data_IF_744431913864
#
_entry.id   IF_744431913864
#
_cell.length_a   1.000
_cell.length_b   1.000
_cell.length_c   1.000
_cell.angle_alpha   90.00
_cell.angle_beta   90.00
_cell.angle_gamma   90.00
#
_symmetry.space_group_name_H-M   'P 1'
#
loop_
_entity.id
_entity.type
_entity.pdbx_description
1 polymer ?
#
# COMPACT_ATOMS: atom_id res chain seq x y z
N UNK A 1 -6.42 24.80 -8.87
CA UNK A 1 -5.30 24.14 -7.74
C UNK A 1 -5.02 22.87 -8.37
N UNK A 2 -5.72 22.07 -8.90
CA UNK A 2 -5.56 20.39 -9.00
C UNK A 2 -4.70 20.26 -10.34
N UNK A 3 -5.15 21.27 -11.30
CA UNK A 3 -4.54 21.09 -12.23
C UNK A 3 -3.24 21.38 -12.38
N UNK A 4 -2.47 22.05 -11.29
CA UNK A 4 -0.66 22.54 -11.05
C UNK A 4 -0.51 21.42 -10.04
N UNK A 5 -0.90 20.63 -10.06
CA UNK A 5 -0.33 19.32 -8.59
C UNK A 5 -0.39 18.31 -9.11
N UNK A 6 0.16 17.33 -8.88
CA UNK A 6 0.19 15.60 -9.16
C UNK A 6 -0.81 15.54 -7.60
N UNK A 7 -2.29 14.47 -8.21
CA UNK A 7 -3.24 14.15 -7.63
C UNK A 7 -2.46 12.11 -7.81
N UNK A 8 -2.38 11.58 -6.23
CA UNK A 8 -1.90 10.68 -6.25
C UNK A 8 -2.22 9.41 -5.26
N UNK A 9 -2.33 8.51 -5.82
CA UNK A 9 -3.09 7.41 -4.83
C UNK A 9 -1.73 6.01 -5.20
N UNK A 10 -1.07 5.89 -3.58
CA UNK A 10 -0.24 5.24 -3.41
C UNK A 10 -0.68 3.96 -3.72
N UNK A 11 -1.95 3.24 -3.42
CA UNK A 11 -1.95 2.26 -3.49
C UNK A 11 -3.55 1.99 -4.20
N UNK A 12 -3.50 0.61 -4.87
CA UNK A 12 -4.76 0.16 -5.45
C UNK A 12 -4.85 -1.16 -4.87
N UNK A 13 -5.96 -1.52 -4.13
CA UNK A 13 -5.78 -3.32 -3.51
C UNK A 13 -6.86 -4.18 -4.21
N UNK A 14 -7.28 -3.93 -5.61
CA UNK A 14 -7.80 -5.05 -6.38
C UNK A 14 -6.88 -6.55 -6.48
N UNK A 15 -7.64 -7.48 -6.00
CA UNK A 15 -7.06 -9.01 -6.38
C UNK A 15 -6.05 -9.14 -7.52
N UNK A 16 -4.34 -9.09 -7.46
CA UNK A 16 -3.38 -9.23 -8.73
C UNK A 16 -3.58 -10.80 -9.02
N UNK A 17 -4.80 -10.76 -10.29
CA UNK A 17 -4.47 -11.88 -11.02
C UNK A 17 -4.58 -11.37 -13.05
N UNK A 18 -3.26 -12.14 -13.40
CA UNK A 18 -3.26 -12.21 -14.42
C UNK A 18 -4.35 -11.50 -15.29
N UNK A 19 -5.60 -12.47 -15.10
CA UNK A 19 -6.83 -12.21 -16.28
C UNK A 19 -7.54 -10.75 -15.50
N UNK A 20 -7.07 -10.06 -14.86
CA UNK A 20 -7.85 -8.83 -14.25
C UNK A 20 -8.39 -7.69 -15.47
N UNK A 21 -9.35 -7.01 -15.65
CA UNK A 21 -9.59 -6.14 -16.59
C UNK A 21 -9.17 -5.05 -16.32
N UNK A 22 -7.65 -4.41 -16.28
CA UNK A 22 -7.41 -3.02 -16.45
C UNK A 22 -7.54 -2.35 -17.18
N UNK A 23 -8.46 -2.31 -17.89
CA UNK A 23 -9.09 -1.15 -18.38
C UNK A 23 -10.17 -0.08 -17.33
N UNK A 24 -10.91 -1.09 -16.44
CA UNK A 24 -10.76 -0.44 -15.08
C UNK A 24 -10.29 0.22 -14.16
N UNK A 25 -9.17 1.00 -14.80
CA UNK A 25 -8.57 1.57 -13.74
C UNK A 25 -8.72 3.08 -14.42
N UNK A 26 -9.70 3.59 -15.70
CA UNK A 26 -10.13 4.24 -15.69
C UNK A 26 -10.82 5.65 -14.95
N UNK A 27 -11.22 4.67 -14.07
CA UNK A 27 -11.99 5.09 -12.51
C UNK A 27 -10.98 5.91 -12.42
N UNK A 28 -10.09 5.55 -11.84
CA UNK A 28 -8.93 7.03 -11.51
C UNK A 28 -8.46 8.28 -12.34
N UNK A 29 -8.79 7.88 -13.46
CA UNK A 29 -8.46 8.66 -14.45
C UNK A 29 -9.63 9.58 -14.37
N UNK A 30 -10.89 8.95 -14.21
CA UNK A 30 -12.10 9.96 -14.49
C UNK A 30 -12.75 10.87 -12.98
N UNK A 31 -11.77 10.52 -12.10
CA UNK A 31 -11.63 11.00 -10.62
C UNK A 31 -10.29 11.91 -10.76
N UNK A 32 -9.36 12.09 -11.53
CA UNK A 32 -8.60 12.95 -11.80
C UNK A 32 -7.18 12.45 -11.33
N UNK A 33 -7.25 11.25 -10.90
CA UNK A 33 -5.76 10.84 -10.47
C UNK A 33 -5.05 11.38 -11.49
N UNK A 34 -3.93 11.70 -11.53
CA UNK A 34 -2.68 11.48 -12.13
C UNK A 34 -1.26 10.50 -11.88
N UNK A 35 -1.16 9.81 -10.76
CA UNK A 35 -0.75 8.42 -10.51
C UNK A 35 -1.29 7.64 -9.67
N UNK A 36 -1.01 6.03 -9.98
CA UNK A 36 -1.19 5.25 -9.59
C UNK A 36 -0.77 4.30 -8.90
N UNK A 37 -0.23 3.81 -7.90
CA UNK A 37 0.48 2.54 -7.63
C UNK A 37 -0.44 1.18 -7.87
N UNK A 38 -0.29 0.30 -8.43
CA UNK A 38 -1.29 -0.78 -7.90
C UNK A 38 -0.88 -2.27 -7.96
N UNK A 39 -1.26 -2.79 -6.78
CA UNK A 39 -0.51 -3.63 -6.33
C UNK A 39 -0.49 -5.17 -7.45
N UNK A 40 0.32 -5.83 -7.41
CA UNK A 40 0.79 -7.11 -8.06
C UNK A 40 1.20 -8.39 -7.10
N UNK A 41 0.71 -8.42 -5.74
CA UNK A 41 0.98 -9.38 -5.23
C UNK A 41 1.25 -9.38 -3.70
N UNK A 42 0.38 -10.20 -2.87
CA UNK A 42 0.50 -10.36 -1.26
C UNK A 42 1.29 -11.09 -0.99
N UNK A 43 1.71 -11.50 0.51
CA UNK A 43 1.76 -12.51 1.23
C UNK A 43 1.21 -13.57 1.24
N UNK A 44 -0.34 -13.89 0.75
CA UNK A 44 -1.20 -15.22 0.59
C UNK A 44 -0.48 -15.58 -0.62
N UNK A 45 -0.36 -14.80 -1.49
CA UNK A 45 0.26 -15.64 -3.09
C UNK A 45 1.23 -16.24 -2.85
N UNK A 46 1.81 -17.21 -3.88
CA UNK A 46 2.54 -17.79 -4.35
C UNK A 46 3.42 -17.11 -5.33
N UNK A 47 4.50 -16.31 -5.09
CA UNK A 47 5.45 -15.34 -5.50
C UNK A 47 5.78 -15.76 -7.07
N UNK A 48 5.53 -17.08 -7.09
CA UNK A 48 5.40 -17.34 -8.66
C UNK A 48 4.16 -16.48 -9.73
N UNK A 49 3.06 -16.41 -8.90
CA UNK A 49 1.46 -15.56 -9.28
C UNK A 49 1.80 -14.43 -9.17
N UNK A 50 2.66 -13.71 -8.25
CA UNK A 50 3.15 -12.20 -8.15
C UNK A 50 3.33 -12.10 -9.77
N UNK A 51 4.93 -12.59 -9.93
CA UNK A 51 5.36 -12.43 -11.28
C UNK A 51 4.10 -12.77 -12.75
N UNK A 52 3.83 -13.31 -12.64
CA UNK A 52 2.64 -13.46 -13.76
C UNK A 52 1.78 -12.48 -13.66
N UNK A 53 1.37 -11.81 -12.36
CA UNK A 53 0.67 -10.60 -12.44
C UNK A 53 1.75 -9.64 -12.76
N UNK A 54 2.66 -9.76 -12.21
CA UNK A 54 2.79 -8.46 -12.51
C UNK A 54 3.42 -8.05 -14.65
N UNK A 55 4.01 -9.16 -14.65
CA UNK A 55 4.39 -9.49 -16.11
C UNK A 55 2.83 -9.27 -16.98
N UNK A 56 1.54 -9.37 -16.91
CA UNK A 56 0.30 -9.78 -17.47
C UNK A 56 0.61 -7.69 -17.13
N UNK A 57 0.69 -7.18 -15.81
CA UNK A 57 -0.02 -5.83 -15.72
C UNK A 57 1.22 -4.98 -16.15
N UNK A 58 1.77 -4.57 -16.24
CA UNK A 58 3.19 -4.42 -16.75
C UNK A 58 3.28 -4.61 -18.48
N UNK A 59 2.52 -5.68 -18.83
CA UNK A 59 2.38 -6.09 -20.63
C UNK A 59 1.08 -4.86 -21.18
N UNK A 60 0.29 -5.03 -20.56
CA UNK A 60 -1.13 -4.04 -20.50
C UNK A 60 -0.71 -2.68 -20.88
N UNK A 61 0.15 -2.35 -19.40
CA UNK A 61 0.15 -1.07 -19.15
C UNK A 61 1.17 -0.50 -20.55
N UNK A 62 1.72 -1.43 -20.90
CA UNK A 62 2.76 -0.88 -22.08
C UNK A 62 1.99 -0.48 -23.39
N UNK A 63 1.27 -1.56 -23.85
CA UNK A 63 0.02 -1.58 -24.73
C UNK A 63 -0.69 -0.46 -25.23
N UNK A 64 -1.24 0.08 -23.73
CA UNK A 64 -2.61 0.74 -23.47
C UNK A 64 -2.53 2.28 -23.78
N UNK A 65 -3.33 2.83 -24.52
CA UNK A 65 -3.34 4.15 -25.02
C UNK A 65 -3.68 4.51 -23.14
N UNK A 66 -3.06 6.37 -23.32
CA UNK A 66 -3.08 7.06 -21.89
C UNK A 66 -2.89 6.46 -20.76
N UNK A 67 -1.99 5.20 -20.63
CA UNK A 67 -1.70 4.88 -19.24
C UNK A 67 0.02 5.00 -19.50
N UNK A 68 1.17 4.99 -18.86
CA UNK A 68 2.78 5.12 -18.35
C UNK A 68 3.40 4.72 -17.91
N UNK A 69 3.89 3.33 -17.78
CA UNK A 69 4.38 2.72 -16.50
C UNK A 69 5.71 3.77 -16.73
N UNK A 70 6.16 4.37 -15.14
CA UNK A 70 6.87 5.24 -14.90
C UNK A 70 7.93 4.75 -13.72
N UNK A 71 9.03 5.53 -13.89
CA UNK A 71 10.21 5.43 -12.58
C UNK A 71 10.45 6.23 -11.64
N UNK A 72 10.30 7.60 -11.96
CA UNK A 72 10.47 8.63 -11.63
C UNK A 72 9.29 9.89 -11.28
N UNK A 73 9.39 10.76 -10.43
CA UNK A 73 8.68 11.67 -10.44
C UNK A 73 8.93 13.13 -11.54
N UNK A 74 10.03 12.93 -12.06
CA UNK A 74 10.06 13.78 -13.39
C UNK A 74 8.87 12.70 -14.45
N UNK A 75 9.16 11.37 -14.79
CA UNK A 75 8.41 10.98 -15.88
C UNK A 75 6.49 10.90 -14.78
N UNK A 76 6.42 10.82 -13.88
CA UNK A 76 5.06 11.61 -13.25
C UNK A 76 4.54 12.70 -14.00
N UNK A 77 5.40 13.40 -13.94
CA UNK A 77 5.07 15.14 -14.18
C UNK A 77 4.79 14.88 -15.34
N UNK A 78 5.29 14.16 -16.46
CA UNK A 78 5.41 14.52 -18.00
C UNK A 78 4.34 13.06 -18.44
N UNK A 79 3.72 12.07 -17.66
CA UNK A 79 2.76 11.57 -17.59
C UNK A 79 1.27 12.33 -17.53
N UNK A 80 1.18 13.32 -16.47
CA UNK A 80 0.21 14.46 -16.46
C UNK A 80 0.62 15.35 -17.54
N UNK A 81 1.02 15.68 -18.10
CA UNK A 81 1.19 16.70 -18.99
C UNK A 81 0.72 16.53 -20.26
N UNK A 82 1.12 14.86 -20.37
CA UNK A 82 0.12 14.32 -21.79
C UNK A 82 -1.14 13.81 -21.40
N UNK A 83 -1.57 13.77 -20.22
CA UNK A 83 -3.26 12.83 -20.29
C UNK A 83 -2.76 11.54 -19.83
N UNK A 84 -1.39 11.09 -19.63
CA UNK A 84 -1.47 9.89 -19.20
C UNK A 84 -1.76 9.43 -17.74
N UNK A 85 -2.51 8.17 -17.75
CA UNK A 85 -1.81 7.75 -16.27
C UNK A 85 -0.70 7.63 -15.62
N UNK A 86 -0.08 8.30 -14.83
CA UNK A 86 0.87 7.12 -14.41
C UNK A 86 0.65 6.21 -14.19
N UNK A 87 1.83 5.06 -13.97
CA UNK A 87 1.64 3.92 -13.02
C UNK A 87 2.74 3.65 -13.15
N UNK A 88 3.01 2.59 -11.49
CA UNK A 88 4.00 2.22 -10.53
C UNK A 88 3.24 0.86 -10.43
N UNK A 89 4.19 0.07 -9.64
CA UNK A 89 3.69 -1.19 -8.79
C UNK A 89 3.99 -1.28 -7.68
N UNK A 90 3.19 -1.60 -6.85
CA UNK A 90 3.93 -2.21 -5.20
C UNK A 90 3.27 -3.58 -4.99
N UNK A 91 4.22 -4.17 -3.64
CA UNK A 91 4.00 -5.36 -3.67
C UNK A 91 3.35 -5.17 -1.98
N UNK A 92 2.58 -6.03 -1.61
CA UNK A 92 1.76 -6.26 -0.37
C UNK A 92 2.53 -7.33 0.55
N UNK A 93 3.53 -7.35 0.54
CA UNK A 93 4.35 -8.29 1.62
C UNK A 93 5.98 -8.93 0.58
N UNK A 94 6.75 -9.73 2.28
CA UNK A 94 7.95 -9.88 1.26
C UNK A 94 7.92 -11.41 1.11
N UNK A 95 6.91 -12.13 1.14
CA UNK A 95 6.83 -13.41 0.58
C UNK A 95 7.04 -13.49 -0.94
N UNK A 96 6.81 -12.44 -1.46
CA UNK A 96 7.38 -12.17 -3.04
C UNK A 96 8.60 -12.74 -3.12
N UNK A 97 9.34 -12.42 -2.54
CA UNK A 97 10.95 -12.21 -2.29
C UNK A 97 11.16 -14.24 -2.43
N UNK A 98 10.71 -14.80 -2.01
CA UNK A 98 11.02 -16.62 -1.97
C UNK A 98 12.20 -16.53 -0.95
N UNK A 99 12.76 -15.31 0.20
CA UNK A 99 13.87 -15.40 0.78
C UNK A 99 14.59 -15.26 0.31
N UNK A 100 14.90 -14.31 -1.10
CA UNK A 100 16.15 -14.08 -1.76
C UNK A 100 15.98 -12.58 -1.93
N UNK A 101 17.05 -11.78 -1.78
CA UNK A 101 17.02 -10.63 -1.66
C UNK A 101 17.42 -9.82 -2.93
N UNK A 102 18.31 -10.86 -3.62
CA UNK A 102 18.34 -10.56 -5.26
C UNK A 102 16.81 -9.84 -6.18
N UNK A 103 15.68 -10.67 -5.86
CA UNK A 103 14.29 -10.16 -5.99
C UNK A 103 14.27 -8.52 -5.86
N UNK A 104 14.42 -7.65 -5.02
CA UNK A 104 14.19 -6.59 -4.70
C UNK A 104 14.76 -5.85 -6.29
N UNK A 105 15.79 -6.39 -6.73
CA UNK A 105 16.61 -5.27 -7.67
C UNK A 105 15.55 -5.74 -9.46
N UNK A 106 15.33 -7.03 -9.25
CA UNK A 106 14.42 -7.32 -10.11
C UNK A 106 12.75 -6.69 -10.04
N UNK A 107 12.35 -6.66 -9.04
CA UNK A 107 11.05 -6.21 -8.84
C UNK A 107 11.40 -4.96 -9.03
N UNK A 108 12.17 -3.64 -8.75
CA UNK A 108 12.52 -2.40 -9.52
C UNK A 108 12.89 -2.17 -10.67
N UNK A 109 13.54 -3.08 -11.65
CA UNK A 109 13.78 -3.24 -12.80
C UNK A 109 12.23 -3.20 -13.27
N UNK A 110 11.42 -3.93 -12.72
CA UNK A 110 9.79 -4.48 -13.31
C UNK A 110 9.24 -3.86 -13.26
N UNK A 111 9.44 -2.73 -12.28
CA UNK A 111 8.35 -1.28 -12.14
C UNK A 111 7.74 -0.93 -10.53
N UNK A 112 8.17 -1.97 -10.02
CA UNK A 112 7.94 -2.28 -8.86
C UNK A 112 8.08 -0.64 -7.49
N UNK A 113 7.91 -0.52 -7.18
CA UNK A 113 8.27 1.49 -6.63
C UNK A 113 8.11 1.15 -4.87
N UNK A 114 7.55 0.45 -4.23
CA UNK A 114 6.96 0.46 -2.94
C UNK A 114 7.13 -1.00 -2.63
N UNK A 115 7.47 -1.78 -1.49
CA UNK A 115 7.00 -2.99 -1.12
C UNK A 115 7.15 -2.55 0.55
N UNK A 116 5.76 -3.92 1.21
CA UNK A 116 5.38 -3.82 2.63
C UNK A 116 6.06 -4.84 3.43
N UNK A 117 6.66 -4.88 4.54
CA UNK A 117 7.28 -5.85 5.57
C UNK A 117 6.14 -7.44 4.72
N UNK A 118 5.19 -7.20 5.51
CA UNK A 118 3.78 -8.45 5.93
C UNK A 118 2.71 -8.08 5.95
N UNK A 119 2.18 -9.31 4.69
CA UNK A 119 0.45 -8.78 4.70
C UNK A 119 -0.37 -9.38 5.65
N UNK A 120 -0.50 -9.02 7.48
CA UNK A 120 -1.36 -9.34 8.47
C UNK A 120 -0.87 -10.37 9.16
N UNK A 121 -0.15 -11.07 8.11
CA UNK A 121 0.28 -12.18 9.01
C UNK A 121 1.97 -12.18 9.15
N UNK A 122 2.47 -13.09 10.08
CA UNK A 122 4.10 -13.08 10.31
C UNK A 122 4.54 -13.43 8.87
N UNK A 123 5.63 -12.93 8.67
CA UNK A 123 6.79 -13.82 7.49
C UNK A 123 7.88 -13.38 7.76
N UNK A 124 9.13 -14.54 6.93
CA UNK A 124 10.42 -13.91 6.63
C UNK A 124 11.05 -13.01 7.40
N UNK A 125 10.66 -11.88 7.35
CA UNK A 125 11.14 -10.62 7.36
C UNK A 125 10.74 -9.50 8.49
N UNK A 126 9.29 -10.17 8.74
CA UNK A 126 8.93 -9.27 10.06
C UNK A 126 7.31 -9.89 9.95
N UNK A 127 6.98 -9.11 11.66
CA UNK A 127 5.61 -9.39 12.49
C UNK A 127 4.72 -8.21 11.35
N UNK A 128 3.36 -8.90 11.28
CA UNK A 128 2.45 -8.66 11.04
C UNK A 128 0.96 -8.47 12.02
N UNK A 129 0.07 -7.32 11.40
CA UNK A 129 -0.45 -6.53 12.55
C UNK A 129 -1.77 -7.25 12.85
N UNK A 130 -1.94 -7.92 12.28
CA UNK A 130 -2.78 -9.17 12.96
C UNK A 130 -2.63 -10.92 13.27
N UNK A 131 -1.19 -11.07 13.96
CA UNK A 131 -0.14 -12.04 14.50
C UNK A 131 0.46 -11.32 15.40
N UNK A 132 1.08 -12.26 16.19
CA UNK A 132 2.22 -12.23 17.42
C UNK A 132 3.34 -11.06 17.18
N UNK A 133 3.49 -9.99 17.72
CA UNK A 133 4.38 -8.95 17.37
C UNK A 133 5.67 -9.82 17.54
N UNK A 134 6.50 -10.09 16.51
CA UNK A 134 8.01 -11.00 15.92
C UNK A 134 9.05 -9.69 15.97
N UNK A 135 8.57 -8.51 15.87
CA UNK A 135 9.19 -7.62 15.01
C UNK A 135 10.26 -7.84 13.47
N UNK A 136 11.28 -7.00 13.57
CA UNK A 136 12.04 -7.07 12.70
C UNK A 136 12.92 -8.26 12.50
N UNK A 137 13.27 -9.08 11.56
CA UNK A 137 14.18 -10.30 11.68
C UNK A 137 15.39 -9.48 10.71
N UNK A 138 16.50 -10.19 10.54
CA UNK A 138 17.79 -9.96 10.24
C UNK A 138 17.04 -9.91 8.35
N UNK A 139 16.83 -11.05 7.58
CA UNK A 139 16.48 -11.17 6.32
C UNK A 139 15.20 -9.60 6.16
N UNK A 140 14.56 -9.25 6.99
CA UNK A 140 13.88 -7.81 6.77
C UNK A 140 14.55 -6.49 6.78
N UNK A 141 15.87 -6.57 8.04
CA UNK A 141 16.91 -5.48 8.04
C UNK A 141 17.72 -5.81 6.78
N UNK A 142 17.77 -6.50 5.61
CA UNK A 142 18.75 -6.97 4.78
C UNK A 142 18.11 -6.37 3.70
N UNK A 143 16.66 -6.56 3.68
CA UNK A 143 15.71 -6.01 2.83
C UNK A 143 15.78 -4.69 2.57
N UNK A 144 15.45 -3.85 3.58
CA UNK A 144 15.57 -2.54 3.92
C UNK A 144 16.76 -1.91 3.30
N UNK A 145 18.33 -2.42 3.45
CA UNK A 145 19.10 -1.72 2.90
C UNK A 145 18.92 -2.00 1.71
N UNK A 146 18.74 -3.19 0.68
CA UNK A 146 19.09 -3.35 -0.48
C UNK A 146 17.51 -2.45 -1.68
N UNK A 147 16.66 -2.49 -1.04
CA UNK A 147 15.53 -1.51 -1.07
C UNK A 147 15.94 0.05 -1.17
N UNK A 148 16.38 0.54 -0.19
CA UNK A 148 17.67 1.95 -0.15
C UNK A 148 18.24 1.96 -1.46
N UNK A 149 18.72 0.68 -1.78
CA UNK A 149 20.23 0.54 -2.40
C UNK A 149 19.97 1.20 -3.98
N UNK A 150 18.80 0.50 -4.48
CA UNK A 150 17.85 0.43 -5.49
C UNK A 150 17.05 1.42 -5.94
N UNK A 151 16.41 2.29 -4.75
CA UNK A 151 15.61 3.16 -4.69
C UNK A 151 14.00 2.90 -4.72
N UNK A 152 13.61 1.84 -4.26
CA UNK A 152 12.17 1.57 -3.62
C UNK A 152 12.22 1.90 -2.26
N UNK A 153 10.84 2.16 -2.06
CA UNK A 153 10.08 3.02 -0.54
C UNK A 153 10.10 1.56 0.32
N UNK A 154 10.25 1.88 1.62
CA UNK A 154 9.60 0.97 2.77
C UNK A 154 8.50 1.40 3.15
N UNK A 155 7.29 0.67 2.61
CA UNK A 155 5.94 0.53 3.44
C UNK A 155 5.89 -0.31 4.65
N UNK A 156 5.43 0.74 5.64
CA UNK A 156 4.78 -0.04 6.97
C UNK A 156 3.47 -0.47 6.83
N UNK A 157 2.54 -0.06 5.85
CA UNK A 157 0.63 -0.56 5.92
C UNK A 157 1.58 -1.99 6.16
N UNK A 158 0.03 -2.74 6.60
CA UNK A 158 -0.07 -3.69 7.06
C UNK A 158 0.99 -4.72 8.26
N UNK A 159 1.96 -3.88 8.49
CA UNK A 159 3.02 -3.83 9.79
C UNK A 159 2.80 -4.20 10.97
N UNK A 160 3.26 -5.24 11.95
CA UNK A 160 3.34 -4.90 13.22
C UNK A 160 3.68 -3.90 13.89
N UNK A 161 3.53 -3.50 15.24
CA UNK A 161 4.50 -2.58 16.00
C UNK A 161 5.82 -2.56 15.97
N UNK A 162 6.08 -3.62 16.50
CA UNK A 162 7.50 -3.54 17.21
C UNK A 162 8.25 -3.20 15.52
N UNK A 163 7.69 -4.09 14.58
CA UNK A 163 8.33 -4.28 13.53
C UNK A 163 8.35 -2.91 12.66
N UNK A 164 7.20 -2.37 12.60
CA UNK A 164 7.45 -0.93 12.34
C UNK A 164 8.62 0.07 12.88
N UNK A 165 8.87 0.08 14.34
CA UNK A 165 9.44 1.03 14.99
C UNK A 165 10.88 0.34 14.73
N UNK A 166 11.13 -0.88 14.37
CA UNK A 166 12.75 -1.28 14.10
C UNK A 166 13.12 -1.27 12.96
N UNK A 167 12.06 -0.80 11.96
CA UNK A 167 12.37 -0.87 10.25
C UNK A 167 12.74 0.73 10.06
N UNK A 168 11.46 1.75 11.20
CA UNK A 168 12.10 3.34 10.71
C UNK A 168 13.74 3.24 11.68
N UNK A 169 13.55 2.40 12.49
CA UNK A 169 15.21 2.89 13.23
C UNK A 169 16.66 2.77 12.38
N UNK A 170 16.22 1.57 11.44
CA UNK A 170 17.00 0.95 10.32
C UNK A 170 17.31 1.76 9.46
N UNK A 171 16.34 2.55 9.19
CA UNK A 171 16.08 2.91 7.58
C UNK A 171 17.19 4.67 7.65
N UNK A 172 16.99 4.65 6.65
CA UNK A 172 18.63 5.34 5.99
C UNK A 172 17.80 6.83 4.95
N UNK A 173 16.78 6.60 4.58
CA UNK A 173 15.58 7.57 4.03
C UNK A 173 13.88 7.16 4.13
N UNK A 174 12.97 7.61 3.70
CA UNK A 174 11.59 7.87 4.12
C UNK A 174 10.75 6.71 3.98
N UNK A 175 10.45 6.11 5.43
CA UNK A 175 9.15 4.69 4.97
C UNK A 175 8.01 6.13 5.05
N UNK A 176 7.44 5.11 4.57
CA UNK A 176 5.86 5.50 4.20
C UNK A 176 4.82 4.66 5.43
N UNK A 177 3.29 4.70 5.47
CA UNK A 177 2.46 4.30 5.61
C UNK A 177 1.55 4.53 4.03
N UNK A 178 1.58 3.36 3.11
CA UNK A 178 1.04 4.30 2.21
C UNK A 178 -1.39 3.77 2.12
N UNK A 179 -1.58 2.78 3.19
CA UNK A 179 -2.74 3.12 3.79
C UNK A 179 -3.40 2.72 5.17
N UNK A 180 -3.39 3.76 5.56
CA UNK A 180 -3.28 3.25 7.29
C UNK A 180 -4.34 4.73 8.12
N UNK A 181 -4.87 4.51 8.93
CA UNK A 181 -5.49 5.07 9.51
C UNK A 181 -4.87 5.12 11.02
N UNK A 182 -5.53 6.79 11.60
CA UNK A 182 -5.16 6.40 13.65
C UNK A 182 -5.90 5.44 14.11
N UNK A 183 -5.07 4.38 14.64
CA UNK A 183 -5.87 4.04 16.12
C UNK A 183 -6.62 4.57 16.83
N UNK A 184 -6.25 6.01 17.28
CA UNK A 184 -6.96 7.09 18.44
C UNK A 184 -8.21 7.07 17.94
N UNK A 185 -8.52 7.19 16.57
CA UNK A 185 -10.02 7.09 16.65
C UNK A 185 -10.84 5.85 16.39
N UNK A 186 -10.24 4.92 15.78
CA UNK A 186 -10.85 3.54 15.87
C UNK A 186 -9.94 2.57 16.05
N UNK A 187 -10.01 1.87 17.30
CA UNK A 187 -9.32 0.91 17.55
C UNK A 187 -9.91 -0.21 17.26
N UNK A 188 -8.26 -0.66 15.98
CA UNK A 188 -8.54 -1.63 14.77
C UNK A 188 -6.92 -1.82 14.50
N UNK A 189 -6.86 -3.14 14.53
CA UNK A 189 -5.28 -3.68 14.31
C UNK A 189 -4.59 -3.09 13.14
N UNK A 190 -5.32 -2.85 12.31
CA UNK A 190 -5.01 -2.48 11.02
C UNK A 190 -4.16 -0.87 11.22
N UNK A 191 -4.88 -0.58 12.35
CA UNK A 191 -5.15 0.95 12.49
C UNK A 191 -3.48 1.01 13.08
N UNK A 192 -2.71 2.36 12.99
CA UNK A 192 -1.56 2.51 13.76
C UNK A 192 -1.50 3.42 15.10
N UNK A 193 -0.52 3.50 15.64
CA UNK A 193 -0.31 4.03 16.78
C UNK A 193 -0.22 5.47 16.42
N UNK A 194 -0.30 6.57 17.14
CA UNK A 194 0.21 8.14 16.73
C UNK A 194 1.82 8.17 17.14
N UNK A 195 2.58 7.13 17.58
CA UNK A 195 3.81 7.64 17.75
C UNK A 195 4.50 6.42 16.47
N UNK A 196 3.77 5.54 15.88
CA UNK A 196 4.49 5.43 14.72
C UNK A 196 3.96 5.96 13.53
N UNK A 197 2.98 6.88 13.32
CA UNK A 197 2.55 7.82 12.59
C UNK A 197 3.99 9.01 12.68
N UNK A 198 3.89 9.24 14.11
CA UNK A 198 5.13 10.39 14.43
C UNK A 198 6.50 9.92 13.73
N UNK A 199 6.80 8.79 14.33
CA UNK A 199 8.39 7.99 13.59
C UNK A 199 8.36 7.91 12.04
N UNK A 200 7.58 7.32 11.41
CA UNK A 200 7.16 7.83 10.05
C UNK A 200 7.34 9.21 9.44
N UNK A 201 6.88 10.55 10.45
CA UNK A 201 6.76 11.68 9.62
C UNK A 201 8.76 12.30 10.21
N UNK A 202 8.97 11.42 11.27
CA UNK A 202 10.13 11.68 11.43
C UNK A 202 11.53 11.00 10.90
N UNK A 203 10.97 9.99 9.33
CA UNK A 203 11.96 9.81 8.34
C UNK A 203 11.99 10.55 7.41
N UNK A 204 10.93 11.62 7.07
CA UNK A 204 10.56 12.45 6.42
C UNK A 204 9.59 11.74 5.60
N UNK A 205 9.00 10.48 5.99
CA UNK A 205 7.66 10.18 5.61
C UNK A 205 6.32 10.65 5.46
N UNK A 206 5.37 9.94 4.64
CA UNK A 206 3.67 10.32 4.74
C UNK A 206 2.87 9.22 5.05
N UNK A 207 1.97 9.61 5.76
CA UNK A 207 0.81 8.35 6.08
C UNK A 207 -0.46 8.34 5.10
N UNK A 208 -0.64 8.00 4.09
CA UNK A 208 -1.61 7.76 3.54
C UNK A 208 -3.14 6.78 4.23
N UNK A 209 -3.86 8.09 4.15
CA UNK A 209 -5.20 7.67 5.00
C UNK A 209 -5.94 6.93 3.62
N UNK A 210 -6.50 5.32 4.55
CA UNK A 210 -7.46 4.73 3.69
C UNK A 210 -8.90 4.35 4.34
N UNK A 211 -9.28 4.60 3.16
CA UNK A 211 -11.04 4.32 2.49
C UNK A 211 -11.51 3.53 2.89
N UNK A 212 -11.24 2.17 3.54
CA UNK A 212 -12.20 1.30 3.65
C UNK A 212 -13.04 1.14 5.56
N UNK A 213 -14.18 0.80 5.40
CA UNK A 213 -14.94 1.40 6.31
C UNK A 213 -14.44 0.68 7.50
N UNK A 214 -14.22 -0.79 7.10
CA UNK A 214 -13.93 -1.30 8.75
C UNK A 214 -13.09 -0.78 9.42
N UNK A 215 -11.87 0.05 8.90
CA UNK A 215 -11.24 0.81 9.45
C UNK A 215 -11.10 2.45 9.85
N UNK A 216 -12.53 2.98 9.89
CA UNK A 216 -12.83 3.57 10.15
C UNK A 216 -14.11 4.03 11.04
N UNK A 217 -14.49 2.56 11.32
CA UNK A 217 -15.67 2.83 12.57
C UNK A 217 -16.53 1.36 12.37
N UNK A 218 -17.97 1.36 12.55
CA UNK A 218 -18.76 0.68 11.69
C UNK A 218 -18.84 0.40 10.40
N UNK A 219 -18.26 -0.27 10.04
CA UNK A 219 -17.89 -0.13 8.16
C UNK A 219 -18.38 1.35 7.30
N UNK A 220 -17.61 2.37 8.05
CA UNK A 220 -18.27 3.68 7.79
C UNK A 220 -17.56 4.06 6.36
N UNK A 221 -18.33 3.98 5.74
CA UNK A 221 -18.04 5.08 4.22
C UNK A 221 -17.43 6.46 3.82
N UNK A 222 -18.14 7.10 5.16
CA UNK A 222 -18.53 8.63 4.77
C UNK A 222 -17.19 9.30 4.66
N UNK A 223 -17.09 10.30 3.76
CA UNK A 223 -16.15 11.45 3.13
C UNK A 223 -15.76 12.24 4.78
N UNK A 224 -16.61 12.42 5.60
CA UNK A 224 -16.21 12.84 6.57
C UNK A 224 -16.58 12.52 7.69
N UNK A 225 -15.92 10.93 8.12
CA UNK A 225 -14.84 10.29 8.47
C UNK A 225 -14.10 10.14 8.04
N UNK A 226 -13.71 10.09 6.48
CA UNK A 226 -12.54 10.45 6.03
C UNK A 226 -11.54 11.57 6.36
N UNK A 227 -12.39 12.16 5.86
CA UNK A 227 -12.03 13.74 6.73
C UNK A 227 -10.90 13.85 8.17
N UNK A 228 -12.43 13.57 8.90
CA UNK A 228 -11.26 13.28 10.62
C UNK A 228 -10.40 12.71 10.43
N UNK A 229 -10.34 11.43 10.38
CA UNK A 229 -8.83 10.71 10.22
C UNK A 229 -7.55 11.14 9.54
N UNK A 230 -8.06 12.36 8.46
CA UNK A 230 -7.06 13.31 7.86
C UNK A 230 -6.50 14.25 8.88
N UNK A 231 -7.54 14.83 9.02
CA UNK A 231 -7.50 16.27 9.86
C UNK A 231 -6.78 15.80 11.18
N UNK A 232 -7.18 14.60 11.88
CA UNK A 232 -6.31 14.32 13.15
C UNK A 232 -4.46 14.39 12.69
N UNK A 233 -4.22 13.42 11.54
CA UNK A 233 -2.77 13.64 11.55
C UNK A 233 -2.45 14.45 10.81
N UNK A 234 -3.37 15.38 10.39
CA UNK A 234 -2.60 16.60 10.11
C UNK A 234 -2.43 17.60 11.12
N UNK A 235 -3.46 17.68 12.00
CA UNK A 235 -2.53 18.22 13.22
C UNK A 235 -1.47 17.72 14.16
N UNK A 236 -1.24 15.98 13.80
CA UNK A 236 -0.49 15.70 14.74
C UNK A 236 1.01 15.24 14.06
N UNK A 237 1.15 15.79 13.00
CA UNK A 237 2.53 15.43 11.95
C UNK A 237 2.70 16.98 11.16
N UNK A 238 1.02 17.25 10.74
CA UNK A 238 1.58 18.33 9.44
C UNK A 238 1.54 17.95 7.78
N UNK A 239 0.67 18.52 7.00
CA UNK A 239 -0.02 18.77 6.22
C UNK A 239 0.95 17.85 5.31
N UNK A 240 2.52 18.09 5.51
CA UNK A 240 3.24 17.93 4.48
C UNK A 240 3.69 15.83 4.64
N UNK A 241 3.50 15.66 6.26
CA UNK A 241 3.47 14.02 6.51
C UNK A 241 2.04 13.48 6.22
N UNK A 242 1.02 13.92 5.59
CA UNK A 242 -0.17 13.21 5.22
C UNK A 242 -0.79 13.33 3.63
N UNK A 243 -1.21 12.07 3.26
CA UNK A 243 -1.81 11.91 2.05
C UNK A 243 -2.93 10.84 2.11
N UNK A 244 -3.69 10.32 1.00
CA UNK A 244 -4.51 10.03 0.65
C UNK A 244 -3.90 8.49 -0.46
N UNK A 245 -4.80 7.40 0.73
CA UNK A 245 -4.01 6.32 0.17
C UNK A 245 -5.33 5.20 -0.02
N UNK A 246 -5.95 4.99 -0.87
CA UNK A 246 -7.86 4.98 -0.21
C UNK A 246 -7.90 3.22 -0.32
N UNK A 247 -6.75 2.40 -0.83
CA UNK A 247 -7.08 0.95 -0.97
C UNK A 247 -8.87 0.61 -2.02
N UNK A 248 -8.41 1.45 -3.10
CA UNK A 248 -9.98 1.26 -3.49
C UNK A 248 -9.83 0.06 -4.61
N UNK A 249 -10.99 -0.29 -4.66
CA UNK A 249 -10.78 -2.09 -5.02
C UNK A 249 -11.90 -1.75 -6.22
N UNK A 250 -11.93 -2.51 -7.56
CA UNK A 250 -12.35 -3.17 -8.56
C UNK A 250 -13.69 -3.51 -8.50
N UNK A 251 -14.78 -2.20 -8.68
CA UNK A 251 -16.42 -3.40 -8.42
C UNK A 251 -16.58 -4.52 -8.73
N UNK A 252 -16.19 -5.41 -9.60
CA UNK A 252 -16.40 -6.82 -10.01
C UNK A 252 -16.20 -8.03 -9.41
N UNK A 253 -14.62 -7.36 -8.28
CA UNK A 253 -14.40 -8.62 -7.11
C UNK A 253 -15.27 -8.71 -6.29
N UNK A 254 -16.15 -8.05 -5.69
CA UNK A 254 -17.30 -7.66 -4.54
C UNK A 254 -18.49 -8.56 -5.57
N UNK A 255 -18.63 -8.93 -6.65
CA UNK A 255 -19.57 -9.45 -7.53
C UNK A 255 -19.49 -11.20 -7.79
N UNK A 256 -18.06 -10.93 -7.67
CA UNK A 256 -17.68 -12.96 -7.64
C UNK A 256 -17.47 -13.28 -6.87
N UNK A 257 -17.31 -12.82 -5.68
CA UNK A 257 -17.07 -13.41 -4.43
C UNK A 257 -19.13 -13.28 -4.11
N UNK A 258 -19.91 -14.48 -3.95
CA UNK A 258 -21.14 -14.23 -3.59
C UNK A 258 -21.60 -13.06 -2.59
N UNK A 259 -23.15 -12.82 -2.33
CA UNK A 259 -23.42 -12.33 -1.09
C UNK A 259 -23.06 -13.48 0.18
N UNK A 260 -21.79 -13.53 0.38
CA UNK A 260 -20.81 -14.06 1.42
C UNK A 260 -20.62 -12.92 2.47
N UNK A 261 -21.73 -12.04 2.85
CA UNK A 261 -21.53 -11.79 4.41
C UNK A 261 -20.98 -12.52 5.53
N UNK A 262 -20.54 -13.76 5.33
CA UNK A 262 -20.09 -14.29 5.84
C UNK A 262 -17.95 -14.48 5.94
N UNK A 263 -17.54 -14.25 4.74
CA UNK A 263 -16.40 -14.06 5.03
C UNK A 263 -15.19 -13.41 5.50
N UNK A 264 -16.58 -11.59 5.05
CA UNK A 264 -16.08 -10.85 6.42
C UNK A 264 -16.39 -11.02 7.61
N UNK A 265 -17.90 -12.44 7.91
CA UNK A 265 -18.16 -12.56 9.26
C UNK A 265 -16.75 -13.30 10.19
N UNK A 266 -15.75 -13.67 9.47
CA UNK A 266 -14.55 -14.03 9.59
C UNK A 266 -14.19 -13.62 10.71
N UNK A 267 -13.81 -12.48 10.32
CA UNK A 267 -13.07 -11.09 10.75
C UNK A 267 -14.54 -10.52 12.39
N UNK A 268 -16.05 -10.81 12.46
CA UNK A 268 -16.53 -10.56 13.09
C UNK A 268 -16.81 -11.24 14.47
N UNK A 269 -16.34 -12.91 14.04
CA UNK A 269 -16.10 -13.84 14.82
C UNK A 269 -15.31 -14.36 16.39
N UNK A 270 -14.46 -13.25 16.29
CA UNK A 270 -13.53 -13.53 17.16
C UNK A 270 -13.95 -12.14 18.86
N UNK A 271 -14.81 -13.64 19.43
CA UNK A 271 -15.44 -12.69 20.68
C UNK A 271 -14.69 -12.13 21.40
N UNK A 272 -15.65 -11.33 22.58
CA UNK A 272 -14.88 -10.45 22.94
C UNK A 272 -14.86 -10.95 24.48
N UNK A 273 -13.62 -11.40 24.72
CA UNK A 273 -13.34 -11.77 25.86
C UNK A 273 -11.91 -11.80 26.12
N UNK A 274 -10.63 -10.98 25.95
CA UNK A 274 -9.45 -11.20 26.88
C UNK A 274 -8.68 -9.06 26.60
#
# INVERSE_FOLDING_TARGET
>A
MFDQNVIWDPHAGFGPDPGVDLSKLQVWKDAGVNYLSVDVGYDVMDWRDTIKSLAAFRRWILAADGYRLVGSVAEIREAKKAGDLAVTFDLEGMNALDGSLDLVEMYHHLGVRQMLFAYNRNNAAGGGCHDEDTGLTDFGRAVIAEMYRVGMLVDCSHTAYTTTMEAMEASTAPCIFSHSNPRALWDHERNIWDDQARACAATSGVVGIVGIGIFMGENDTRTTTLADNIDHYVNLLGPEHVGIGLDYALQDEFAAEGDDSEDLAGLSDMNPEY
#
